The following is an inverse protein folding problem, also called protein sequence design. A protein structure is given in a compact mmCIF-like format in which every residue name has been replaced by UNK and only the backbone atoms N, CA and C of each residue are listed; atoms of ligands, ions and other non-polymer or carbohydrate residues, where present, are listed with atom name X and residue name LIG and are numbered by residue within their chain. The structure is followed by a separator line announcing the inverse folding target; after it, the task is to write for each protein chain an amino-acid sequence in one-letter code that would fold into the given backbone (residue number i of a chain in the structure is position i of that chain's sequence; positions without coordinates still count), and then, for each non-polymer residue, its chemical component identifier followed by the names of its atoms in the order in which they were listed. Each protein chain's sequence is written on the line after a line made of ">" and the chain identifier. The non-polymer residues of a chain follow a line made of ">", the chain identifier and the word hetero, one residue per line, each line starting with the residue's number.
data_IF_798700872485
#
_entry.id   IF_798700872485
#
_cell.length_a   1.000
_cell.length_b   1.000
_cell.length_c   1.000
_cell.angle_alpha   90.00
_cell.angle_beta   90.00
_cell.angle_gamma   90.00
#
_symmetry.space_group_name_H-M   'P 1'
#
loop_
_entity.id
_entity.type
_entity.pdbx_description
1 polymer ?
#
# COMPACT_ATOMS: atom_id res chain seq x y z
N UNK A 1 -1.04 6.47 5.12
CA UNK A 1 -0.49 4.68 4.64
C UNK A 1 0.81 5.42 3.81
N UNK A 2 1.95 4.13 4.23
CA UNK A 2 3.28 4.23 3.66
C UNK A 2 3.52 3.35 2.70
N UNK A 3 3.60 3.48 1.37
CA UNK A 3 4.43 2.76 0.50
C UNK A 3 5.52 2.59 0.12
N UNK A 4 6.20 1.80 1.37
CA UNK A 4 7.82 1.18 0.56
C UNK A 4 8.04 -0.15 -0.38
N UNK A 5 8.70 0.64 -1.53
CA UNK A 5 9.10 -0.10 -2.68
C UNK A 5 9.93 -1.04 -2.78
N UNK A 6 10.68 -2.09 -3.24
CA UNK A 6 11.93 -2.49 -3.37
C UNK A 6 11.75 -2.31 -5.05
N UNK A 7 12.97 -1.90 -5.13
CA UNK A 7 13.62 -1.91 -6.39
C UNK A 7 13.46 -3.06 -7.34
N UNK A 8 12.70 -3.33 -8.52
CA UNK A 8 12.32 -4.62 -9.31
C UNK A 8 13.82 -5.74 -9.34
N UNK A 9 14.48 -5.10 -9.77
CA UNK A 9 16.28 -5.97 -10.00
C UNK A 9 16.31 -6.80 -8.58
N UNK A 10 15.62 -6.67 -7.38
CA UNK A 10 15.75 -7.41 -6.17
C UNK A 10 14.44 -8.07 -5.86
N UNK A 11 13.38 -8.20 -6.98
CA UNK A 11 12.12 -9.28 -6.84
C UNK A 11 12.13 -10.29 -7.26
N UNK A 12 12.14 -11.37 -7.06
CA UNK A 12 12.33 -12.92 -7.42
C UNK A 12 10.75 -12.87 -8.38
N UNK A 13 10.00 -12.67 -6.81
CA UNK A 13 8.71 -13.29 -7.30
C UNK A 13 7.46 -11.80 -6.44
N UNK A 14 6.89 -11.31 -7.66
CA UNK A 14 5.80 -10.25 -7.37
C UNK A 14 5.47 -10.49 -5.44
N UNK A 15 5.11 -9.21 -4.66
CA UNK A 15 4.39 -9.37 -3.67
C UNK A 15 3.89 -7.77 -3.06
N UNK A 16 2.81 -8.16 -2.63
CA UNK A 16 1.77 -7.68 -1.83
C UNK A 16 1.96 -7.68 -0.42
N UNK A 17 2.69 -6.58 0.82
CA UNK A 17 2.52 -7.22 2.50
C UNK A 17 1.96 -5.99 2.58
N UNK A 18 0.87 -5.93 3.48
CA UNK A 18 0.06 -5.33 3.97
C UNK A 18 0.28 -5.63 5.69
N UNK A 19 1.16 -4.80 6.38
CA UNK A 19 1.04 -4.41 7.67
C UNK A 19 -0.46 -3.60 8.29
N UNK A 20 -0.69 -3.40 9.05
CA UNK A 20 -2.12 -2.77 9.84
C UNK A 20 -1.24 -2.29 11.58
N UNK A 21 -1.35 -1.25 11.80
CA UNK A 21 -0.30 -1.08 12.32
C UNK A 21 -1.36 -0.62 13.63
N UNK A 22 -0.98 -1.50 15.01
CA UNK A 22 -1.52 -1.24 15.91
C UNK A 22 -1.75 0.29 16.82
N UNK A 23 -0.96 1.31 16.51
CA UNK A 23 -0.68 2.99 16.26
C UNK A 23 -0.04 3.15 15.33
N UNK A 24 -0.31 4.89 15.01
CA UNK A 24 0.81 5.41 14.05
C UNK A 24 2.02 5.41 14.36
N UNK A 25 2.61 5.07 13.43
CA UNK A 25 4.38 5.57 13.16
C UNK A 25 4.38 7.00 12.37
N UNK A 26 5.26 7.63 12.20
CA UNK A 26 5.69 8.77 11.54
C UNK A 26 6.45 8.35 10.24
N UNK A 27 6.13 8.43 9.23
CA UNK A 27 6.86 8.48 8.32
C UNK A 27 7.18 9.83 7.26
N UNK A 28 8.21 10.30 6.62
CA UNK A 28 8.29 11.42 6.20
C UNK A 28 7.46 11.05 4.78
N UNK A 29 6.95 12.52 4.21
CA UNK A 29 5.92 12.37 3.04
C UNK A 29 6.94 12.43 2.10
N UNK A 30 6.36 11.41 0.88
CA UNK A 30 7.17 11.25 -0.39
C UNK A 30 7.32 12.81 -1.20
N UNK A 31 6.72 13.58 -1.31
CA UNK A 31 6.50 14.88 -2.11
C UNK A 31 7.31 16.22 -0.82
N UNK A 32 7.05 15.75 -0.29
CA UNK A 32 7.58 17.10 1.00
C UNK A 32 8.94 16.58 2.69
N UNK A 33 9.42 16.10 2.05
CA UNK A 33 10.89 15.09 3.04
C UNK A 33 10.93 16.06 4.17
N UNK A 34 10.68 17.33 4.27
CA UNK A 34 10.61 18.23 5.38
C UNK A 34 9.33 17.79 6.45
N UNK A 35 8.73 17.05 5.66
CA UNK A 35 6.92 17.06 6.57
C UNK A 35 6.69 15.60 6.87
N UNK A 36 6.70 15.28 8.06
CA UNK A 36 6.05 13.98 8.42
C UNK A 36 4.07 13.80 8.21
N UNK A 37 4.12 12.41 7.90
CA UNK A 37 2.47 11.76 8.19
C UNK A 37 2.95 10.82 9.10
N UNK A 38 1.56 10.65 9.79
CA UNK A 38 1.59 9.69 10.82
C UNK A 38 1.07 8.49 9.96
N UNK A 39 1.15 7.42 9.77
CA UNK A 39 0.80 6.12 9.05
C UNK A 39 0.24 5.14 9.75
N UNK A 40 -1.17 4.39 9.52
CA UNK A 40 -1.92 3.34 10.27
C UNK A 40 -1.50 2.41 9.49
N UNK A 41 -1.01 2.16 8.47
CA UNK A 41 -0.73 0.96 7.31
C UNK A 41 0.77 1.16 6.71
N UNK A 42 1.32 -0.09 6.47
CA UNK A 42 2.61 -0.34 5.28
C UNK A 42 2.01 -1.32 5.10
N UNK A 43 2.30 -0.72 3.12
CA UNK A 43 2.32 -1.66 2.16
C UNK A 43 3.35 -1.97 1.74
N UNK A 44 4.26 -2.44 1.74
CA UNK A 44 5.20 -2.78 1.00
C UNK A 44 5.11 -3.69 -0.48
N UNK A 45 5.75 -3.36 -1.52
CA UNK A 45 5.24 -3.72 -2.56
C UNK A 45 6.70 -3.65 -3.50
N UNK A 46 6.80 -5.31 -3.78
CA UNK A 46 7.63 -5.88 -4.66
C UNK A 46 7.45 -6.29 -5.98
N UNK A 47 7.30 -5.88 -6.73
CA UNK A 47 6.99 -5.59 -8.34
C UNK A 47 8.47 -6.47 -9.31
N UNK A 48 8.05 -7.12 -10.25
CA UNK A 48 9.26 -7.81 -11.00
C UNK A 48 9.46 -7.45 -12.44
N UNK A 49 8.11 -6.47 -12.90
CA UNK A 49 8.08 -6.19 -14.79
C UNK A 49 7.58 -4.54 -14.50
N UNK A 50 8.49 -3.64 -14.69
CA UNK A 50 8.21 -2.11 -14.76
C UNK A 50 7.02 -1.72 -15.47
N UNK A 51 6.53 -2.22 -16.34
CA UNK A 51 5.14 -1.53 -17.14
C UNK A 51 3.72 -2.20 -16.62
N UNK A 52 3.57 -3.51 -15.97
CA UNK A 52 2.79 -4.03 -15.40
C UNK A 52 3.08 -3.39 -13.97
N UNK A 53 3.99 -2.87 -13.54
CA UNK A 53 4.00 -2.10 -12.03
C UNK A 53 3.33 -0.84 -12.25
N UNK A 54 3.45 -0.18 -13.33
CA UNK A 54 2.69 1.24 -13.35
C UNK A 54 1.11 1.08 -13.49
N UNK A 55 0.60 0.56 -14.46
CA UNK A 55 -0.89 0.05 -14.12
C UNK A 55 -1.05 -0.87 -12.53
N UNK A 56 -0.65 -1.27 -11.87
CA UNK A 56 -0.85 -1.77 -10.34
C UNK A 56 -0.76 -0.36 -9.79
N UNK A 57 0.27 0.25 -9.84
CA UNK A 57 0.17 1.22 -8.92
C UNK A 57 -0.50 2.46 -9.29
N UNK A 58 -1.11 2.37 -9.96
CA UNK A 58 -2.31 3.82 -10.29
C UNK A 58 -3.32 3.31 -9.73
N UNK A 59 -3.74 1.71 -10.00
CA UNK A 59 -4.81 1.30 -9.34
C UNK A 59 -4.84 1.25 -7.75
N UNK A 60 -4.19 1.03 -7.54
CA UNK A 60 -3.51 0.97 -5.65
C UNK A 60 -3.51 2.46 -5.44
N UNK A 61 -2.92 3.35 -5.81
CA UNK A 61 -3.22 4.66 -5.41
C UNK A 61 -4.52 5.48 -5.45
N UNK A 62 -5.35 4.70 -6.68
CA UNK A 62 -7.13 4.94 -6.08
C UNK A 62 -7.34 4.19 -5.17
N UNK A 63 -7.60 2.95 -4.86
CA UNK A 63 -8.14 2.48 -3.35
C UNK A 63 -7.39 3.14 -2.26
N UNK A 64 -6.35 3.93 -1.92
CA UNK A 64 -5.44 3.94 -1.21
C UNK A 64 -6.63 5.79 -1.07
N UNK A 65 -7.22 6.29 -1.97
CA UNK A 65 -7.97 7.20 -1.73
C UNK A 65 -9.52 6.97 -1.63
N UNK A 66 -9.92 5.63 -1.28
CA UNK A 66 -10.80 5.50 -0.86
C UNK A 66 -11.28 4.92 0.14
N UNK A 67 -12.72 5.47 0.06
CA UNK A 67 -13.45 6.22 2.14
C UNK A 67 -13.76 4.39 2.69
N UNK A 68 -13.64 3.80 1.86
CA UNK A 68 -14.15 2.03 2.56
C UNK A 68 -12.31 1.53 2.93
N UNK A 69 -11.72 1.50 1.90
CA UNK A 69 -10.46 1.36 2.35
C UNK A 69 -10.10 2.18 3.70
N UNK A 70 -10.11 3.67 3.53
CA UNK A 70 -9.08 4.39 4.81
C UNK A 70 -10.18 4.04 5.94
N UNK A 71 -11.29 3.44 5.82
CA UNK A 71 -12.32 3.00 7.02
C UNK A 71 -11.40 1.43 7.49
N UNK A 72 -11.36 0.77 6.58
CA UNK A 72 -11.33 -0.63 6.62
C UNK A 72 -9.91 -0.98 7.28
N UNK A 73 -8.53 0.16 7.32
CA UNK A 73 -7.59 0.56 7.83
C UNK A 73 -7.70 0.71 8.77
N UNK A 74 -7.99 2.11 9.31
CA UNK A 74 -8.39 2.63 10.98
C UNK A 74 -8.72 1.78 12.06
N UNK A 75 -9.84 0.52 11.37
CA UNK A 75 -10.23 -0.36 12.01
C UNK A 75 -9.74 -1.63 12.52
N UNK A 76 -8.05 -1.74 11.90
CA UNK A 76 -7.94 -2.62 12.17
C UNK A 76 -8.40 -3.60 11.10
N UNK A 77 -8.48 -3.70 10.17
CA UNK A 77 -10.26 -4.78 10.04
C UNK A 77 -9.28 -5.50 8.02
N UNK A 78 -8.43 -6.63 8.87
CA UNK A 78 -7.71 -7.19 7.51
C UNK A 78 -8.35 -8.07 7.00
N UNK A 79 -9.53 -8.52 7.12
CA UNK A 79 -10.68 -9.51 6.00
C UNK A 79 -10.80 -8.42 5.17
N UNK A 80 -11.44 -7.25 5.60
CA UNK A 80 -12.21 -5.92 4.94
C UNK A 80 -10.86 -5.27 3.81
N UNK A 81 -9.73 -5.11 4.50
CA UNK A 81 -8.80 -5.04 3.51
C UNK A 81 -8.25 -5.65 2.85
N UNK A 82 -8.23 -7.30 2.99
CA UNK A 82 -7.83 -8.30 2.16
C UNK A 82 -9.12 -8.16 0.93
N UNK A 83 -10.04 -8.13 1.20
CA UNK A 83 -11.04 -8.13 0.42
C UNK A 83 -11.09 -7.04 -0.77
N UNK A 84 -11.05 -5.96 -0.34
CA UNK A 84 -10.68 -4.94 -1.31
C UNK A 84 -9.32 -4.81 -1.92
N UNK A 85 -8.40 -5.16 -1.63
CA UNK A 85 -7.03 -5.74 -2.49
C UNK A 85 -7.78 -6.91 -3.49
N UNK A 86 -7.96 -7.82 -3.31
CA UNK A 86 -8.50 -8.99 -4.18
C UNK A 86 -9.51 -8.56 -5.27
N UNK A 87 -10.53 -7.26 -4.97
CA UNK A 87 -11.22 -6.81 -6.25
C UNK A 87 -10.34 -6.23 -7.19
N UNK A 88 -9.28 -5.31 -6.51
CA UNK A 88 -7.98 -4.46 -7.19
C UNK A 88 -7.65 -5.73 -8.18
N UNK A 89 -6.95 -6.75 -7.53
CA UNK A 89 -6.52 -7.52 -8.95
C UNK A 89 -7.42 -8.10 -9.27
N UNK A 90 -8.70 -8.48 -9.37
CA UNK A 90 -9.52 -9.07 -10.57
C UNK A 90 -9.55 -10.52 -10.19
N UNK A 91 -9.29 -10.75 -8.41
CA UNK A 91 -9.81 -12.35 -7.93
C UNK A 91 -11.13 -12.47 -7.41
#
# INVERSE_FOLDING_TARGET
>A
VALPHAHVKYTRRPVLFIGLLSEPIEFYKMDSPSEKVKVEAIILLALKDLDESASFLRKLTSLLSNKEFAVAIREGNAVNVRSLIEKLCGS
#
